data_IF_489232280802
#
_entry.id   IF_489232280802
#
_cell.length_a   1.000
_cell.length_b   1.000
_cell.length_c   1.000
_cell.angle_alpha   90.00
_cell.angle_beta   90.00
_cell.angle_gamma   90.00
#
_symmetry.space_group_name_H-M   'P 1'
#
loop_
_entity.id
_entity.type
_entity.pdbx_description
1 polymer ?
#
# COMPACT_ATOMS: atom_id res chain seq x y z
N UNK A 1 -14.46 16.57 -29.55
CA UNK A 1 -13.73 15.33 -29.01
C UNK A 1 -12.48 15.75 -28.65
N UNK A 2 -12.90 15.92 -26.83
CA UNK A 2 -11.43 16.64 -26.18
C UNK A 2 -11.10 14.72 -25.70
N UNK A 3 -10.14 14.61 -25.94
CA UNK A 3 -9.00 13.51 -25.44
C UNK A 3 -8.94 13.47 -23.56
N UNK A 4 -9.88 12.82 -23.28
CA UNK A 4 -9.33 12.75 -21.67
C UNK A 4 -8.70 11.17 -21.61
N UNK A 5 -7.61 11.51 -22.37
CA UNK A 5 -6.84 10.18 -22.23
C UNK A 5 -5.61 10.75 -21.22
N UNK A 6 -5.81 10.69 -20.05
CA UNK A 6 -4.75 11.86 -19.21
C UNK A 6 -5.01 11.50 -17.35
N UNK A 7 -6.10 10.62 -16.87
CA UNK A 7 -6.23 10.40 -15.64
C UNK A 7 -5.21 10.26 -15.29
N UNK A 8 -3.64 10.59 -15.29
CA UNK A 8 -2.51 9.95 -15.10
C UNK A 8 -1.41 11.39 -14.53
N UNK A 9 -0.73 11.69 -13.47
CA UNK A 9 -0.16 12.45 -13.09
C UNK A 9 1.25 12.05 -14.06
N UNK A 10 2.25 13.05 -14.42
CA UNK A 10 3.79 12.62 -14.37
C UNK A 10 4.23 13.13 -13.02
N UNK A 11 5.06 11.94 -12.77
CA UNK A 11 5.25 11.97 -11.71
C UNK A 11 7.08 12.26 -11.75
N UNK A 12 7.38 13.12 -11.12
CA UNK A 12 8.93 13.57 -10.80
C UNK A 12 9.61 13.18 -9.53
N UNK A 13 11.13 12.49 -9.69
CA UNK A 13 11.50 12.45 -8.11
C UNK A 13 12.40 13.63 -8.38
N UNK A 14 12.20 13.63 -6.59
CA UNK A 14 13.42 15.21 -6.27
C UNK A 14 13.96 14.39 -4.81
N UNK A 15 15.42 14.15 -5.13
CA UNK A 15 16.30 13.75 -4.06
C UNK A 15 17.36 14.36 -3.82
N UNK A 16 17.63 15.37 -2.65
CA UNK A 16 18.61 16.06 -2.74
C UNK A 16 20.07 14.51 -1.81
N UNK A 17 20.61 14.17 -2.50
CA UNK A 17 21.63 13.42 -2.32
C UNK A 17 22.83 14.13 -1.88
N UNK A 18 23.00 13.91 -0.06
CA UNK A 18 24.37 14.61 0.47
C UNK A 18 25.20 13.65 0.71
N UNK A 19 25.89 13.23 -0.12
CA UNK A 19 27.20 12.46 -0.07
C UNK A 19 28.66 13.20 0.96
N UNK A 20 28.52 12.73 1.99
CA UNK A 20 29.62 13.14 3.18
C UNK A 20 30.64 12.25 3.12
N UNK A 21 31.92 12.58 2.44
CA UNK A 21 33.30 11.63 2.61
C UNK A 21 34.22 12.65 3.27
N UNK A 22 34.65 12.37 4.64
CA UNK A 22 35.55 12.51 5.40
C UNK A 22 36.86 13.36 4.78
N UNK A 23 36.88 14.75 4.39
CA UNK A 23 38.08 15.22 4.31
C UNK A 23 37.54 15.87 3.01
N UNK A 24 36.60 15.61 1.96
CA UNK A 24 36.09 16.40 0.82
C UNK A 24 35.18 17.94 1.12
N UNK A 25 35.05 19.14 0.36
CA UNK A 25 33.91 20.20 0.35
C UNK A 25 32.74 19.17 -0.08
N UNK A 26 32.34 19.54 0.68
CA UNK A 26 30.41 19.12 0.38
C UNK A 26 30.33 19.08 -0.99
N UNK A 27 30.37 18.46 -2.00
CA UNK A 27 29.40 18.88 -3.34
C UNK A 27 28.47 18.47 -3.40
N UNK A 28 27.03 19.31 -3.35
CA UNK A 28 25.83 19.34 -3.35
C UNK A 28 25.62 19.19 -4.90
N UNK A 29 25.64 18.23 -4.97
CA UNK A 29 24.92 17.85 -6.38
C UNK A 29 23.00 17.87 -6.92
N UNK A 30 22.81 18.88 -7.42
CA UNK A 30 21.45 19.68 -7.65
C UNK A 30 20.89 18.54 -8.85
N UNK A 31 20.09 17.48 -8.29
CA UNK A 31 19.20 16.94 -9.19
C UNK A 31 17.88 17.72 -9.97
N UNK A 32 18.12 17.35 -11.40
CA UNK A 32 16.71 18.21 -12.21
C UNK A 32 15.36 16.87 -11.92
N UNK A 33 14.40 17.78 -11.81
CA UNK A 33 13.36 16.88 -12.48
C UNK A 33 13.31 15.84 -13.54
N UNK A 34 12.99 14.67 -12.87
CA UNK A 34 12.97 13.80 -14.24
C UNK A 34 12.08 12.91 -13.94
N UNK A 35 11.12 13.05 -15.30
CA UNK A 35 10.14 12.07 -15.44
C UNK A 35 10.34 10.62 -15.15
N UNK A 36 9.75 9.70 -14.21
CA UNK A 36 9.40 8.51 -14.38
C UNK A 36 8.46 7.33 -14.35
N UNK A 37 7.65 8.22 -14.80
CA UNK A 37 6.10 7.68 -15.57
C UNK A 37 4.50 8.35 -15.42
N UNK A 38 3.66 7.54 -15.81
CA UNK A 38 2.42 7.99 -15.42
C UNK A 38 1.80 6.99 -14.39
N UNK A 39 1.84 7.55 -13.31
CA UNK A 39 0.41 6.83 -12.35
C UNK A 39 -0.91 7.42 -12.37
N UNK A 40 -2.04 6.05 -12.61
CA UNK A 40 -3.75 6.21 -13.00
C UNK A 40 -4.01 7.05 -11.70
N UNK A 41 -5.07 8.20 -11.70
CA UNK A 41 -5.51 8.93 -10.95
C UNK A 41 -6.96 8.37 -10.45
N UNK A 42 -7.42 8.27 -9.21
CA UNK A 42 -8.71 7.90 -9.10
C UNK A 42 -9.46 9.11 -9.26
N UNK A 43 -10.30 8.85 -9.90
CA UNK A 43 -11.87 9.96 -10.22
C UNK A 43 -12.32 10.55 -8.79
N UNK A 44 -12.31 12.03 -9.00
CA UNK A 44 -12.03 12.91 -7.77
C UNK A 44 -11.58 13.00 -6.60
N UNK A 45 -10.58 12.13 -6.66
CA UNK A 45 -9.30 12.58 -5.65
C UNK A 45 -8.82 13.78 -5.11
N UNK A 46 -8.33 13.57 -4.06
CA UNK A 46 -7.16 15.49 -4.34
C UNK A 46 -6.64 15.69 -5.75
N UNK A 47 -6.17 14.83 -6.34
CA UNK A 47 -5.37 14.61 -7.49
C UNK A 47 -5.82 14.80 -8.89
N UNK A 48 -7.40 14.35 -8.72
CA UNK A 48 -7.87 14.67 -10.35
C UNK A 48 -8.36 16.38 -10.08
N UNK A 49 -8.45 16.55 -11.77
CA UNK A 49 -8.72 17.77 -12.29
C UNK A 49 -10.73 17.97 -11.60
N UNK A 50 -11.51 16.81 -11.44
CA UNK A 50 -12.91 16.80 -10.95
C UNK A 50 -12.81 17.73 -9.48
N UNK A 51 -11.93 17.18 -8.78
CA UNK A 51 -11.86 17.53 -7.21
C UNK A 51 -12.35 18.99 -7.25
N UNK A 52 -13.01 19.33 -6.09
CA UNK A 52 -13.68 20.92 -5.62
C UNK A 52 -14.49 21.71 -6.87
N UNK A 53 -14.48 21.19 -7.90
CA UNK A 53 -15.17 21.72 -9.13
C UNK A 53 -16.98 21.88 -8.72
N UNK A 54 -17.36 22.83 -9.29
CA UNK A 54 -19.28 22.88 -8.92
C UNK A 54 -19.62 22.05 -9.82
N UNK A 55 -20.95 21.61 -9.24
CA UNK A 55 -21.93 21.09 -9.81
C UNK A 55 -22.40 21.77 -11.80
N UNK A 56 -22.01 23.01 -11.60
CA UNK A 56 -22.37 23.67 -12.61
C UNK A 56 -21.13 23.38 -13.79
N UNK A 57 -19.63 23.63 -13.24
CA UNK A 57 -18.51 23.23 -13.69
C UNK A 57 -18.36 21.94 -13.98
N UNK A 58 -18.71 20.81 -13.67
CA UNK A 58 -18.66 19.61 -13.76
C UNK A 58 -19.42 19.49 -15.43
N UNK A 59 -21.14 19.99 -15.04
CA UNK A 59 -21.74 19.75 -16.43
C UNK A 59 -21.74 20.41 -17.97
N UNK A 60 -20.48 21.26 -17.37
CA UNK A 60 -20.00 21.72 -18.62
C UNK A 60 -18.85 21.18 -19.21
N UNK A 61 -18.38 20.51 -18.41
CA UNK A 61 -17.30 19.14 -18.66
C UNK A 61 -17.93 17.94 -19.32
N UNK A 62 -19.35 17.99 -19.52
CA UNK A 62 -20.02 16.39 -19.74
C UNK A 62 -19.71 15.46 -18.98
N UNK A 63 -19.68 15.79 -17.31
CA UNK A 63 -19.11 14.99 -16.05
C UNK A 63 -20.75 14.79 -15.45
N UNK A 64 -21.19 13.75 -14.60
CA UNK A 64 -22.27 13.64 -13.87
C UNK A 64 -21.78 14.11 -12.06
N UNK A 65 -22.90 15.55 -11.88
CA UNK A 65 -22.79 15.66 -10.61
C UNK A 65 -22.83 14.87 -9.47
N UNK A 66 -23.66 14.11 -9.53
CA UNK A 66 -24.41 12.68 -9.17
C UNK A 66 -22.79 11.47 -9.06
N UNK A 67 -21.89 11.46 -9.63
CA UNK A 67 -20.95 10.08 -9.85
C UNK A 67 -20.24 10.36 -8.90
N UNK A 68 -20.14 9.62 -7.60
CA UNK A 68 -19.39 9.77 -6.75
C UNK A 68 -17.73 9.92 -6.48
N UNK A 69 -17.07 9.18 -7.92
CA UNK A 69 -16.02 9.30 -8.13
C UNK A 69 -15.62 7.80 -7.32
N UNK A 70 -14.07 7.64 -7.00
CA UNK A 70 -13.44 7.13 -6.05
C UNK A 70 -13.46 5.21 -6.97
N UNK A 71 -12.84 5.70 -8.77
CA UNK A 71 -12.53 4.32 -9.35
C UNK A 71 -11.84 5.26 -10.16
N UNK A 72 -10.94 4.21 -11.46
CA UNK A 72 -10.01 4.45 -11.80
C UNK A 72 -10.38 4.27 -13.47
N UNK A 73 -9.77 5.05 -14.44
CA UNK A 73 -10.55 4.74 -15.48
C UNK A 73 -8.99 4.35 -16.63
N UNK A 74 -8.73 3.31 -16.95
CA UNK A 74 -7.55 2.12 -17.07
C UNK A 74 -8.57 1.53 -18.63
N UNK A 75 -7.56 2.55 -20.09
CA UNK A 75 -7.95 2.03 -21.24
C UNK A 75 -9.41 2.20 -21.64
N UNK A 76 -9.85 3.45 -20.85
CA UNK A 76 -11.25 3.53 -21.50
C UNK A 76 -12.43 2.82 -20.50
N UNK A 77 -11.80 1.93 -19.88
CA UNK A 77 -12.88 1.12 -18.89
C UNK A 77 -12.69 1.32 -17.51
N UNK A 78 -13.91 1.51 -16.46
CA UNK A 78 -13.73 1.99 -15.51
C UNK A 78 -13.06 0.53 -14.37
N UNK A 79 -12.42 0.86 -13.39
CA UNK A 79 -12.09 -0.30 -12.33
C UNK A 79 -12.11 0.30 -11.11
N UNK A 80 -12.65 -0.69 -10.46
CA UNK A 80 -12.58 -0.24 -8.79
C UNK A 80 -11.58 -0.97 -8.26
N UNK A 81 -11.07 -0.28 -7.17
CA UNK A 81 -10.46 -1.75 -6.45
C UNK A 81 -10.78 -2.13 -5.17
N UNK A 82 -11.27 -3.23 -5.22
CA UNK A 82 -12.21 -4.05 -3.99
C UNK A 82 -11.42 -4.18 -2.76
N UNK A 83 -11.59 -3.86 -1.95
CA UNK A 83 -11.01 -3.49 -0.11
C UNK A 83 -11.01 -5.22 0.20
N UNK A 84 -9.81 -6.05 0.61
CA UNK A 84 -9.32 -6.52 0.57
C UNK A 84 -9.13 -7.03 2.88
N UNK A 85 -10.29 -8.00 2.79
CA UNK A 85 -10.27 -8.25 4.40
C UNK A 85 -9.13 -9.08 5.02
N UNK A 86 -7.52 -9.17 5.83
CA UNK A 86 -6.91 -9.44 6.26
C UNK A 86 -6.79 -9.94 7.82
N UNK A 87 -6.75 -10.87 8.11
CA UNK A 87 -6.19 -10.41 9.57
C UNK A 87 -5.40 -9.64 10.26
N UNK A 88 -5.42 -9.12 11.33
CA UNK A 88 -4.97 -7.73 11.85
C UNK A 88 -3.43 -8.43 12.26
N UNK A 89 -2.38 -7.70 11.47
CA UNK A 89 -1.14 -7.82 11.93
C UNK A 89 -0.35 -7.35 13.44
N UNK A 90 0.66 -7.30 13.75
CA UNK A 90 1.75 -6.69 14.90
C UNK A 90 0.20 -7.38 16.35
N UNK A 91 -0.98 -8.51 16.22
CA UNK A 91 -1.92 -8.82 17.31
C UNK A 91 -1.38 -10.12 17.66
N UNK A 92 -1.16 -10.64 19.07
CA UNK A 92 -1.22 -12.00 19.02
C UNK A 92 -2.63 -12.58 19.34
N UNK A 93 -3.06 -13.95 18.20
CA UNK A 93 -4.04 -14.48 18.90
C UNK A 93 -3.45 -15.85 19.37
N UNK A 94 -4.41 -16.25 19.89
CA UNK A 94 -4.18 -17.84 20.37
C UNK A 94 -5.53 -19.27 20.17
N UNK A 95 -4.81 -19.76 19.49
CA UNK A 95 -5.88 -20.59 19.07
C UNK A 95 -5.78 -22.06 20.24
N UNK A 96 -6.87 -22.73 20.82
CA UNK A 96 -6.44 -23.75 21.00
C UNK A 96 -6.78 -25.15 19.60
N UNK A 97 -6.45 -26.09 19.49
CA UNK A 97 -5.65 -27.43 18.89
C UNK A 97 -6.38 -28.36 19.39
N UNK A 98 -7.38 -28.63 18.85
CA UNK A 98 -7.80 -30.67 18.80
C UNK A 98 -6.80 -31.39 18.11
N UNK A 99 -7.16 -32.75 18.44
CA UNK A 99 -6.42 -33.91 17.77
C UNK A 99 -4.94 -33.42 17.02
N UNK A 100 -4.19 -32.56 17.76
CA UNK A 100 -2.72 -32.35 17.59
C UNK A 100 -1.94 -32.29 18.35
N UNK A 101 -0.48 -32.61 17.91
CA UNK A 101 0.26 -32.72 18.99
C UNK A 101 0.52 -31.39 19.83
N UNK A 102 0.29 -30.23 19.55
CA UNK A 102 0.23 -29.17 20.30
C UNK A 102 -1.48 -28.87 20.74
N UNK A 103 -1.74 -28.22 22.12
CA UNK A 103 -2.68 -28.02 23.04
C UNK A 103 -2.97 -27.19 22.15
N UNK A 104 -2.38 -25.78 22.43
CA UNK A 104 -2.53 -24.38 21.86
C UNK A 104 -1.46 -24.01 21.03
N UNK A 105 -2.07 -22.75 19.89
CA UNK A 105 -0.95 -22.35 19.01
C UNK A 105 -1.26 -20.59 19.17
N UNK A 106 0.13 -20.06 20.05
CA UNK A 106 -0.24 -18.66 19.53
C UNK A 106 0.88 -18.25 17.98
N UNK A 107 0.05 -17.39 17.78
CA UNK A 107 0.17 -16.84 16.41
C UNK A 107 0.48 -15.68 16.31
N UNK A 108 1.67 -15.25 16.21
CA UNK A 108 1.87 -13.07 16.06
C UNK A 108 2.19 -13.02 14.36
N UNK A 109 1.65 -12.21 13.55
CA UNK A 109 2.02 -11.71 12.01
C UNK A 109 2.54 -10.40 12.59
N UNK A 110 3.90 -10.50 12.17
CA UNK A 110 4.46 -9.03 12.34
C UNK A 110 4.51 -8.34 10.89
N UNK A 111 4.60 -7.15 10.96
CA UNK A 111 4.93 -6.42 9.71
C UNK A 111 5.22 -4.87 10.27
N UNK A 112 6.36 -4.48 9.77
CA UNK A 112 7.14 -3.28 9.60
C UNK A 112 6.31 -2.42 8.99
N UNK A 113 5.80 -0.79 9.19
CA UNK A 113 5.22 -0.02 8.97
C UNK A 113 6.23 0.24 7.61
N UNK A 114 5.62 1.09 6.67
CA UNK A 114 6.42 1.59 5.32
C UNK A 114 7.81 0.78 4.89
N UNK A 115 8.04 -0.52 5.60
CA UNK A 115 8.74 -1.47 4.68
C UNK A 115 8.16 -2.35 3.58
N UNK A 116 9.81 -2.26 2.77
CA UNK A 116 8.88 -3.89 1.85
C UNK A 116 9.12 -5.30 2.27
N UNK A 117 9.38 -5.41 2.99
CA UNK A 117 9.21 -6.59 4.39
C UNK A 117 8.14 -7.09 4.52
N UNK A 118 8.06 -8.38 3.72
CA UNK A 118 6.40 -8.96 3.66
C UNK A 118 6.55 -9.21 5.26
N UNK A 119 4.85 -10.07 5.46
CA UNK A 119 4.75 -10.30 6.89
C UNK A 119 5.54 -11.43 7.17
N UNK A 120 6.59 -11.40 8.63
CA UNK A 120 7.20 -12.35 9.17
C UNK A 120 5.85 -13.06 10.29
N UNK A 121 5.73 -14.90 10.28
CA UNK A 121 4.68 -15.09 11.47
C UNK A 121 5.81 -15.74 12.21
N UNK A 122 5.27 -15.54 13.59
CA UNK A 122 6.10 -16.46 14.52
C UNK A 122 4.90 -17.19 15.49
N UNK A 123 4.95 -18.38 15.32
CA UNK A 123 4.42 -19.20 16.35
C UNK A 123 4.61 -19.75 17.47
N UNK A 124 4.01 -19.87 18.44
CA UNK A 124 4.58 -20.41 19.85
C UNK A 124 3.69 -21.50 20.06
N UNK A 125 3.89 -22.37 20.39
CA UNK A 125 2.90 -23.91 20.09
C UNK A 125 3.33 -24.66 21.75
N UNK A 126 2.50 -24.79 22.71
CA UNK A 126 2.08 -25.40 23.57
C UNK A 126 1.78 -26.82 23.50
N UNK A 127 2.71 -27.75 23.77
CA UNK A 127 2.49 -29.36 23.34
C UNK A 127 1.45 -30.07 24.57
N UNK A 128 0.74 -30.42 23.71
CA UNK A 128 -0.71 -31.46 24.38
C UNK A 128 -0.33 -32.39 25.67
N UNK A 129 -1.09 -31.98 26.37
CA UNK A 129 -0.44 -33.12 27.73
C UNK A 129 -0.67 -34.83 27.42
N UNK A 130 0.45 -35.43 27.32
CA UNK A 130 0.72 -36.87 26.95
C UNK A 130 1.44 -36.42 25.55
N UNK A 131 1.90 -35.07 24.70
CA UNK A 131 3.21 -35.47 23.82
C UNK A 131 4.64 -35.74 24.52
N UNK A 132 4.97 -36.62 24.32
CA UNK A 132 6.66 -37.12 24.54
C UNK A 132 7.36 -36.04 24.36
N UNK A 133 8.15 -35.47 25.46
CA UNK A 133 9.32 -34.33 25.29
C UNK A 133 10.30 -35.42 25.05
N UNK A 134 10.85 -35.09 23.74
CA UNK A 134 11.97 -36.01 23.57
C UNK A 134 13.35 -34.98 24.04
N UNK A 135 13.83 -35.90 25.27
CA UNK A 135 14.82 -35.37 25.60
C UNK A 135 16.24 -36.20 25.10
N UNK A 136 16.43 -35.77 24.35
CA UNK A 136 17.76 -36.73 23.82
C UNK A 136 18.77 -35.07 23.68
N UNK A 137 20.51 -36.31 24.40
CA UNK A 137 21.49 -35.33 24.67
C UNK A 137 22.40 -35.41 23.42
#
# INVERSE_FOLDING_TARGET
MLDVFGVGMAWDYHNTKTHIKEGEEQQQTQHQKTFIGKIPIMLRSTYCLLNGLTDRDLCELNECPLDPGGYFIINGSEKVLIAQEKMATNTVYVFAKKDSKYAYTGECRSCLENSSRPTSTIWVSMLARGGQVWTGI
#
